data_IF_746421082305
#
_entry.id   IF_746421082305
#
_cell.length_a   1.000
_cell.length_b   1.000
_cell.length_c   1.000
_cell.angle_alpha   90.00
_cell.angle_beta   90.00
_cell.angle_gamma   90.00
#
_symmetry.space_group_name_H-M   'P 1'
#
loop_
_entity.id
_entity.type
_entity.pdbx_description
1 polymer ?
#
# COMPACT_ATOMS: atom_id res chain seq x y z
N UNK A 1 28.85 5.70 53.68
CA UNK A 1 30.37 5.58 53.06
C UNK A 1 30.62 4.42 52.83
N UNK A 2 31.46 3.46 52.20
CA UNK A 2 32.85 4.25 51.25
C UNK A 2 32.35 4.11 49.66
N UNK A 3 32.54 5.23 48.71
CA UNK A 3 33.89 5.76 48.20
C UNK A 3 34.43 4.75 47.29
N UNK A 4 35.30 4.50 46.58
CA UNK A 4 35.57 5.22 45.62
C UNK A 4 35.36 4.35 43.83
N UNK A 5 35.66 4.49 42.75
CA UNK A 5 36.75 5.65 42.42
C UNK A 5 36.61 5.79 40.27
N UNK A 6 36.50 6.44 40.40
CA UNK A 6 36.71 7.37 38.93
C UNK A 6 37.34 6.60 37.83
N UNK A 7 37.06 6.70 36.35
CA UNK A 7 37.20 6.54 35.15
C UNK A 7 36.62 7.76 34.06
N UNK A 8 37.33 8.53 33.87
CA UNK A 8 36.89 9.25 33.09
C UNK A 8 38.05 8.66 31.35
N UNK A 9 37.09 8.85 30.02
CA UNK A 9 37.57 8.60 29.15
C UNK A 9 36.58 9.68 27.97
N UNK A 10 37.49 10.73 27.34
CA UNK A 10 37.12 11.68 26.46
C UNK A 10 35.95 11.46 25.51
N UNK A 11 35.26 12.30 25.40
CA UNK A 11 34.64 12.86 24.15
C UNK A 11 35.47 13.00 22.94
N UNK A 12 35.51 12.34 21.58
CA UNK A 12 35.82 12.34 20.63
C UNK A 12 34.65 13.54 19.77
N UNK A 13 34.86 14.58 18.96
CA UNK A 13 33.85 14.91 18.39
C UNK A 13 33.44 14.36 17.41
N UNK A 14 32.18 14.48 16.53
CA UNK A 14 31.87 13.79 15.54
C UNK A 14 31.85 14.51 14.48
N UNK A 15 32.65 13.69 13.62
CA UNK A 15 32.99 14.33 11.88
C UNK A 15 31.75 14.81 11.35
N UNK A 16 32.25 15.54 10.97
CA UNK A 16 30.75 16.28 9.59
C UNK A 16 31.34 15.57 8.48
N UNK A 17 30.73 14.36 7.85
CA UNK A 17 30.61 13.50 7.31
C UNK A 17 30.21 14.41 5.95
N UNK A 18 30.77 14.92 4.96
CA UNK A 18 30.65 15.49 3.76
C UNK A 18 30.61 14.47 2.79
N UNK A 19 29.78 13.93 2.15
CA UNK A 19 29.26 12.74 1.13
C UNK A 19 30.25 13.47 0.11
N UNK A 20 31.55 13.36 -0.36
CA UNK A 20 31.35 13.59 -1.73
C UNK A 20 31.84 12.40 -2.60
N UNK A 21 30.98 12.34 -3.66
CA UNK A 21 30.56 11.02 -4.37
C UNK A 21 31.86 11.82 -5.70
N UNK A 22 32.80 10.95 -5.84
CA UNK A 22 34.02 11.40 -7.10
C UNK A 22 33.57 10.36 -7.62
N UNK A 23 33.61 10.97 -9.19
CA UNK A 23 32.97 10.49 -10.43
C UNK A 23 34.94 10.39 -11.02
N UNK A 24 35.36 8.98 -12.08
CA UNK A 24 36.81 9.23 -12.38
C UNK A 24 37.16 10.03 -13.34
N UNK A 25 37.99 10.67 -13.46
CA UNK A 25 38.74 11.58 -14.59
C UNK A 25 39.33 11.24 -15.21
N UNK A 26 38.61 11.28 -16.15
CA UNK A 26 39.75 10.46 -17.61
C UNK A 26 41.22 11.81 -18.12
N UNK A 27 42.13 11.47 -17.47
CA UNK A 27 43.74 11.97 -18.10
C UNK A 27 44.19 12.70 -19.29
N UNK A 28 44.12 14.03 -19.82
CA UNK A 28 44.97 14.12 -20.81
C UNK A 28 45.90 15.65 -19.97
N UNK A 29 47.41 15.46 -20.36
CA UNK A 29 48.28 16.12 -20.13
C UNK A 29 48.87 17.18 -20.72
N UNK A 30 48.92 18.34 -20.75
CA UNK A 30 50.59 19.21 -20.59
C UNK A 30 50.15 21.03 -20.37
N UNK A 31 51.87 21.20 -19.80
CA UNK A 31 52.01 21.99 -18.74
C UNK A 31 52.37 23.82 -19.70
N UNK A 32 52.04 24.95 -19.27
CA UNK A 32 52.88 25.63 -19.20
C UNK A 32 51.83 26.62 -18.18
N UNK A 33 52.95 27.62 -17.58
CA UNK A 33 53.00 28.43 -16.50
C UNK A 33 53.81 30.09 -17.02
N UNK A 34 53.84 31.04 -16.39
CA UNK A 34 52.95 31.43 -15.16
C UNK A 34 52.35 33.48 -15.47
N UNK A 35 51.54 33.72 -14.23
CA UNK A 35 51.45 35.09 -14.59
C UNK A 35 51.72 36.51 -14.39
N UNK A 36 51.08 37.72 -15.13
CA UNK A 36 51.15 38.60 -13.96
C UNK A 36 49.81 39.29 -14.23
N UNK A 37 48.99 39.53 -12.86
CA UNK A 37 48.37 40.06 -12.31
C UNK A 37 47.46 41.43 -13.09
N UNK A 38 45.89 41.64 -12.51
CA UNK A 38 45.15 42.52 -11.51
C UNK A 38 44.30 43.40 -12.74
N UNK A 39 42.67 43.74 -12.17
CA UNK A 39 41.36 44.38 -12.03
C UNK A 39 40.80 43.88 -13.06
N UNK A 40 39.65 44.29 -12.67
CA UNK A 40 37.72 43.78 -13.02
C UNK A 40 37.67 42.15 -12.98
N UNK A 41 37.29 41.70 -11.28
CA UNK A 41 36.68 40.45 -11.12
C UNK A 41 34.77 41.15 -11.73
N UNK A 42 34.78 41.13 -13.32
CA UNK A 42 33.50 40.90 -13.79
C UNK A 42 32.84 39.46 -13.34
N UNK A 43 31.84 39.78 -12.41
CA UNK A 43 31.11 38.56 -11.86
C UNK A 43 31.35 37.52 -12.97
N UNK A 44 32.05 36.23 -12.85
CA UNK A 44 31.87 35.73 -14.36
C UNK A 44 30.44 35.03 -14.33
N UNK A 45 29.62 35.13 -15.25
CA UNK A 45 28.69 34.15 -15.50
C UNK A 45 28.95 33.18 -15.16
N UNK A 46 28.24 32.04 -14.28
CA UNK A 46 28.41 30.61 -14.29
C UNK A 46 28.28 30.07 -15.27
N UNK A 47 29.68 29.55 -15.78
CA UNK A 47 29.72 28.51 -16.73
C UNK A 47 28.89 27.50 -16.72
N UNK A 48 28.34 27.03 -17.92
CA UNK A 48 27.07 26.02 -18.19
C UNK A 48 27.89 24.77 -17.44
N UNK A 49 28.87 24.66 -17.24
CA UNK A 49 29.24 22.92 -16.38
C UNK A 49 30.08 23.60 -14.90
N UNK A 50 29.14 24.98 -14.49
CA UNK A 50 29.62 24.81 -12.94
C UNK A 50 28.51 23.77 -12.01
N UNK A 51 29.08 23.80 -11.17
CA UNK A 51 28.24 23.18 -10.03
C UNK A 51 27.71 24.37 -9.15
N UNK A 52 26.38 24.17 -8.65
CA UNK A 52 25.66 25.63 -7.79
C UNK A 52 25.25 24.48 -6.65
N UNK A 53 25.56 25.28 -5.24
CA UNK A 53 25.31 24.73 -4.03
C UNK A 53 23.60 25.35 -3.69
N UNK A 54 23.26 24.32 -2.91
CA UNK A 54 22.09 24.26 -2.77
C UNK A 54 22.02 24.01 -1.24
N UNK A 55 21.29 24.74 -0.26
CA UNK A 55 21.23 24.29 0.77
C UNK A 55 19.71 23.88 1.48
N UNK A 56 19.72 22.61 2.15
CA UNK A 56 18.32 21.67 2.43
C UNK A 56 17.80 22.40 3.72
N UNK A 57 16.62 22.21 4.36
CA UNK A 57 16.62 22.53 5.70
C UNK A 57 16.97 21.96 6.96
N UNK A 58 17.97 20.89 6.65
CA UNK A 58 19.02 20.93 7.74
C UNK A 58 20.14 20.75 7.52
N UNK A 59 20.33 22.17 7.06
CA UNK A 59 21.73 22.92 6.39
C UNK A 59 22.45 21.73 6.07
N UNK A 60 22.24 21.10 5.08
CA UNK A 60 22.95 20.28 4.68
C UNK A 60 23.10 21.00 2.87
N UNK A 61 24.53 20.86 2.53
CA UNK A 61 24.84 21.69 1.32
C UNK A 61 25.25 20.49 0.20
N UNK A 62 23.58 20.54 -1.02
CA UNK A 62 23.95 19.79 -1.90
C UNK A 62 24.43 20.27 -3.38
N UNK A 63 25.22 19.52 -4.12
CA UNK A 63 25.95 20.37 -5.49
C UNK A 63 24.78 19.80 -6.55
N UNK A 64 24.84 20.95 -6.89
CA UNK A 64 23.80 20.39 -8.52
C UNK A 64 23.87 21.08 -9.59
N UNK A 65 24.38 20.53 -10.90
CA UNK A 65 24.70 21.28 -12.05
C UNK A 65 23.75 22.34 -12.57
N UNK A 66 24.41 23.39 -12.29
CA UNK A 66 23.87 24.64 -12.95
C UNK A 66 22.69 24.37 -14.30
N UNK A 67 23.22 23.39 -15.07
CA UNK A 67 22.39 23.05 -16.53
C UNK A 67 20.68 22.16 -15.97
N UNK A 68 21.00 21.65 -14.72
CA UNK A 68 19.74 21.09 -14.31
C UNK A 68 19.24 21.48 -13.70
N UNK A 69 19.41 22.92 -13.03
CA UNK A 69 18.60 23.85 -12.18
C UNK A 69 17.88 25.51 -13.36
N UNK A 70 19.13 25.53 -14.35
CA UNK A 70 18.40 26.07 -15.58
C UNK A 70 17.36 25.69 -16.27
N UNK A 71 17.34 24.03 -16.78
CA UNK A 71 16.55 23.34 -17.64
C UNK A 71 14.93 23.45 -17.03
N UNK A 72 14.95 22.95 -15.38
CA UNK A 72 13.65 21.84 -14.53
C UNK A 72 13.54 23.42 -13.40
N UNK A 73 14.32 24.25 -12.81
CA UNK A 73 14.18 25.26 -12.20
C UNK A 73 14.85 26.61 -12.56
N UNK A 74 14.15 26.96 -13.26
CA UNK A 74 14.79 28.58 -14.09
C UNK A 74 14.72 29.75 -12.93
N UNK A 75 13.17 29.91 -12.32
CA UNK A 75 13.41 30.63 -11.25
C UNK A 75 14.10 30.90 -10.43
N UNK A 76 15.19 29.78 -10.23
CA UNK A 76 15.47 29.51 -8.84
C UNK A 76 16.95 29.35 -9.26
N UNK A 77 16.98 29.42 -10.84
CA UNK A 77 18.62 30.09 -11.17
C UNK A 77 18.73 31.35 -11.68
N UNK A 78 17.33 31.55 -11.90
CA UNK A 78 17.68 33.11 -12.34
C UNK A 78 17.89 33.89 -10.83
N UNK A 79 17.34 33.74 -9.96
CA UNK A 79 18.03 34.26 -8.73
C UNK A 79 19.04 34.16 -8.15
N UNK A 80 19.24 33.19 -8.48
CA UNK A 80 20.61 32.91 -8.37
C UNK A 80 21.81 33.39 -9.12
N UNK A 81 21.81 33.44 -10.39
CA UNK A 81 22.45 34.56 -11.69
C UNK A 81 22.04 36.12 -11.10
N UNK A 82 21.61 36.69 -10.63
CA UNK A 82 20.96 37.90 -10.03
C UNK A 82 21.82 38.25 -8.60
N UNK A 83 22.03 37.21 -7.88
CA UNK A 83 22.84 37.31 -6.67
C UNK A 83 23.74 35.97 -6.45
N UNK A 84 24.87 35.81 -7.36
CA UNK A 84 25.60 34.78 -6.72
C UNK A 84 26.30 34.68 -5.09
N UNK A 85 26.37 35.57 -4.67
CA UNK A 85 26.52 35.14 -3.10
C UNK A 85 25.73 34.88 -2.48
N UNK A 86 24.33 34.57 -2.65
CA UNK A 86 23.07 34.04 -1.81
C UNK A 86 22.69 32.56 -2.20
N UNK A 87 23.32 32.27 -1.06
CA UNK A 87 22.63 30.76 -0.42
C UNK A 87 21.52 30.53 -1.25
N UNK A 88 21.07 29.49 -1.83
CA UNK A 88 19.55 28.99 -2.10
C UNK A 88 19.58 28.13 -0.80
N UNK A 89 18.29 28.33 0.02
CA UNK A 89 17.72 27.93 0.67
C UNK A 89 16.57 26.79 0.11
N UNK A 90 16.43 25.58 0.18
CA UNK A 90 15.42 24.90 -0.27
C UNK A 90 14.32 24.36 1.50
N UNK A 91 13.25 24.31 1.46
CA UNK A 91 12.84 23.57 2.61
C UNK A 91 12.44 22.24 2.96
N UNK A 92 13.33 21.42 1.84
CA UNK A 92 13.53 20.19 1.88
C UNK A 92 14.50 19.39 2.90
N UNK A 93 14.63 18.33 3.07
CA UNK A 93 15.80 17.14 3.44
C UNK A 93 16.47 16.81 2.64
N UNK A 94 17.58 17.03 3.32
CA UNK A 94 18.87 16.70 2.33
C UNK A 94 18.81 15.60 1.98
N UNK A 95 17.77 14.47 1.85
CA UNK A 95 17.89 13.35 0.79
C UNK A 95 16.67 13.38 0.20
N UNK A 96 15.57 13.93 0.63
CA UNK A 96 14.60 14.41 -0.54
C UNK A 96 15.50 15.42 -1.90
N UNK A 97 16.12 16.40 -1.39
CA UNK A 97 16.96 17.16 -2.59
C UNK A 97 17.73 15.73 -3.23
N UNK A 98 18.34 15.01 -2.52
CA UNK A 98 19.50 14.34 -3.43
C UNK A 98 18.77 13.48 -4.19
N UNK A 99 17.25 12.80 -4.06
CA UNK A 99 16.28 12.58 -4.72
C UNK A 99 16.18 12.90 -5.97
N UNK A 100 15.48 14.49 -5.76
CA UNK A 100 15.20 15.46 -6.81
C UNK A 100 16.04 15.54 -7.72
N UNK A 101 17.06 15.80 -7.01
CA UNK A 101 18.43 16.31 -8.25
C UNK A 101 18.85 14.90 -8.72
N UNK A 102 19.48 14.26 -8.04
CA UNK A 102 19.62 13.04 -8.87
C UNK A 102 18.32 12.52 -9.69
N UNK A 103 16.85 12.37 -9.79
CA UNK A 103 16.43 12.41 -10.59
C UNK A 103 16.44 13.53 -12.34
N UNK A 104 16.63 14.37 -11.71
CA UNK A 104 16.59 15.45 -12.79
C UNK A 104 17.98 15.36 -13.44
N UNK A 105 19.03 14.68 -12.62
CA UNK A 105 20.31 14.54 -13.63
C UNK A 105 20.97 13.51 -14.61
N UNK A 106 19.78 12.64 -14.47
CA UNK A 106 19.91 11.08 -15.04
C UNK A 106 18.70 10.77 -15.42
N UNK A 107 17.53 10.78 -15.01
CA UNK A 107 16.08 10.78 -15.11
C UNK A 107 15.62 9.53 -14.56
N UNK A 108 16.88 8.67 -13.70
CA UNK A 108 16.24 8.07 -12.54
C UNK A 108 17.51 7.80 -11.07
N UNK A 109 17.06 7.80 -10.23
CA UNK A 109 17.79 7.53 -9.24
C UNK A 109 17.08 6.46 -8.59
N UNK A 110 17.94 5.37 -7.99
CA UNK A 110 17.89 4.57 -7.02
C UNK A 110 18.01 4.77 -5.93
N UNK A 111 17.37 5.06 -4.72
CA UNK A 111 17.70 5.49 -3.12
C UNK A 111 18.45 4.02 -2.36
N UNK A 112 18.79 3.95 -1.84
CA UNK A 112 18.90 2.88 -0.80
C UNK A 112 18.07 2.54 0.25
N UNK A 113 17.74 1.16 0.04
CA UNK A 113 17.06 0.38 0.78
C UNK A 113 16.63 0.42 2.35
N UNK A 114 18.28 1.28 2.61
CA UNK A 114 18.57 1.39 4.24
C UNK A 114 17.93 2.34 5.00
N UNK A 115 17.97 3.45 3.87
CA UNK A 115 17.64 4.63 4.91
C UNK A 115 16.75 5.47 3.87
N UNK A 116 15.47 4.14 3.35
CA UNK A 116 14.25 5.63 3.01
C UNK A 116 13.39 5.64 3.94
N UNK A 117 12.74 6.81 3.72
CA UNK A 117 11.44 7.11 4.56
C UNK A 117 10.28 8.10 3.66
N UNK A 118 8.75 7.28 3.77
CA UNK A 118 7.88 8.29 3.15
C UNK A 118 7.55 9.43 3.22
N UNK A 119 8.15 10.15 4.43
CA UNK A 119 8.47 11.47 4.27
C UNK A 119 9.42 12.77 3.51
N UNK A 120 10.61 11.63 3.18
CA UNK A 120 11.60 11.99 2.33
C UNK A 120 10.69 12.02 0.76
N UNK A 121 9.96 10.85 0.68
CA UNK A 121 8.90 10.75 -0.40
C UNK A 121 8.12 11.85 -0.73
N UNK A 122 7.29 12.68 0.62
CA UNK A 122 6.30 13.49 0.48
C UNK A 122 6.89 14.90 0.45
N UNK A 123 7.84 15.02 0.53
CA UNK A 123 8.93 16.04 0.75
C UNK A 123 8.78 16.22 -1.41
N UNK A 124 9.54 14.81 -1.76
CA UNK A 124 9.51 14.92 -3.29
C UNK A 124 8.57 14.86 -4.12
N UNK A 125 7.10 14.64 -3.92
CA UNK A 125 6.03 15.07 -4.51
C UNK A 125 5.46 16.72 -4.18
N UNK A 126 6.06 17.20 -3.16
CA UNK A 126 5.86 18.27 -2.64
C UNK A 126 6.71 19.42 -3.60
N UNK A 127 7.80 18.94 -3.71
CA UNK A 127 8.62 19.81 -4.35
C UNK A 127 8.26 19.44 -6.04
N UNK A 128 8.09 18.40 -6.61
CA UNK A 128 7.21 18.25 -7.74
C UNK A 128 6.10 19.00 -8.32
N UNK A 129 5.61 18.93 -7.41
CA UNK A 129 4.10 20.23 -7.44
C UNK A 129 4.30 21.56 -7.47
N UNK A 130 4.87 22.29 -6.58
CA UNK A 130 5.62 23.09 -6.37
C UNK A 130 6.58 23.69 -7.12
N UNK A 131 6.92 22.91 -8.12
CA UNK A 131 7.76 23.68 -8.99
C UNK A 131 7.16 22.95 -10.84
N UNK A 132 6.16 22.19 -10.59
CA UNK A 132 5.74 21.69 -12.12
C UNK A 132 6.71 20.92 -12.44
N UNK A 133 6.88 20.18 -11.96
CA UNK A 133 7.78 18.89 -12.16
C UNK A 133 7.09 17.52 -12.69
N UNK A 134 6.37 17.40 -13.62
CA UNK A 134 5.54 16.24 -13.82
C UNK A 134 6.42 14.82 -14.17
N UNK A 135 7.23 14.99 -14.92
CA UNK A 135 8.43 14.13 -14.84
C UNK A 135 8.57 12.85 -13.94
N UNK A 136 8.92 13.98 -12.81
CA UNK A 136 9.59 14.03 -11.48
C UNK A 136 7.98 13.25 -10.72
N UNK A 137 7.00 13.36 -10.76
CA UNK A 137 5.85 13.13 -10.73
C UNK A 137 5.56 11.64 -10.70
N UNK A 138 5.37 11.45 -12.45
CA UNK A 138 5.35 10.18 -12.90
C UNK A 138 6.17 9.20 -12.27
N UNK A 139 7.73 9.79 -12.23
CA UNK A 139 8.65 8.74 -11.84
C UNK A 139 8.32 8.18 -10.13
N UNK A 140 8.49 9.26 -9.45
CA UNK A 140 7.75 8.70 -8.26
C UNK A 140 6.08 8.33 -7.85
N UNK A 141 5.52 7.82 -8.88
CA UNK A 141 4.54 7.17 -9.06
C UNK A 141 4.75 5.63 -9.12
N UNK A 142 5.59 5.68 -10.26
CA UNK A 142 6.20 4.39 -10.74
C UNK A 142 7.12 3.72 -9.78
N UNK A 143 7.76 4.50 -8.67
CA UNK A 143 8.20 3.99 -7.23
C UNK A 143 7.62 3.38 -6.62
N UNK A 144 6.28 3.99 -6.55
CA UNK A 144 5.13 3.42 -5.55
C UNK A 144 4.37 2.14 -5.61
N UNK A 145 4.92 1.38 -7.17
CA UNK A 145 4.37 0.93 -7.75
C UNK A 145 4.97 -0.99 -7.88
N UNK A 146 6.57 -0.09 -8.18
CA UNK A 146 7.55 -1.27 -8.45
C UNK A 146 7.92 -1.93 -7.24
N UNK A 147 7.85 -3.46 -7.55
CA UNK A 147 8.28 -4.12 -6.01
C UNK A 147 9.67 -4.24 -5.79
N UNK A 148 10.66 -3.88 -6.31
CA UNK A 148 12.05 -3.54 -5.88
C UNK A 148 12.37 -2.41 -5.58
N UNK A 149 11.59 -1.06 -5.31
CA UNK A 149 11.61 -0.16 -4.87
C UNK A 149 11.74 0.41 -3.75
N UNK A 150 12.43 1.29 -3.14
CA UNK A 150 12.55 1.26 -1.66
C UNK A 150 10.84 1.84 -1.19
N UNK A 151 10.65 2.41 -1.77
CA UNK A 151 9.00 3.13 -2.25
C UNK A 151 7.85 2.45 -1.87
N UNK A 152 8.21 0.91 -2.05
CA UNK A 152 7.22 0.18 -2.49
C UNK A 152 6.06 0.32 -1.76
N UNK A 153 4.32 0.36 -2.33
CA UNK A 153 3.14 0.44 -1.66
C UNK A 153 3.41 -1.05 -1.05
N UNK A 154 3.48 -1.77 -0.99
CA UNK A 154 3.26 -3.27 -0.02
C UNK A 154 4.29 -3.20 1.18
N UNK A 155 5.41 -2.39 0.74
CA UNK A 155 6.23 -3.10 2.02
C UNK A 155 5.76 -1.51 3.49
N UNK A 156 4.82 -1.16 2.86
CA UNK A 156 4.27 0.30 4.01
C UNK A 156 3.04 0.81 3.53
N UNK A 157 2.03 0.33 3.43
CA UNK A 157 0.47 0.40 2.37
C UNK A 157 -0.32 1.87 3.47
N UNK A 158 0.06 1.49 4.92
CA UNK A 158 -0.59 2.85 5.41
C UNK A 158 -0.01 4.51 5.49
N UNK A 159 1.35 4.20 5.15
CA UNK A 159 1.98 5.78 4.59
C UNK A 159 1.71 6.25 3.08
N UNK A 160 1.81 4.41 2.50
CA UNK A 160 1.39 4.85 0.96
C UNK A 160 0.04 5.62 0.65
N UNK A 161 -0.91 4.76 1.21
CA UNK A 161 -2.61 5.58 1.33
C UNK A 161 -2.39 7.02 1.90
N UNK A 162 -1.91 7.79 2.62
CA UNK A 162 -1.62 8.76 3.22
C UNK A 162 -0.79 9.78 2.60
N UNK A 163 0.04 9.33 1.69
CA UNK A 163 0.67 9.99 0.97
C UNK A 163 -0.33 10.19 -0.47
N UNK A 164 -0.53 9.42 -0.97
CA UNK A 164 -1.09 8.94 -2.64
C UNK A 164 -2.93 10.28 -2.10
N UNK A 165 -3.23 10.28 -0.93
CA UNK A 165 -4.34 10.79 -0.30
C UNK A 165 -3.87 12.17 -0.13
N UNK A 166 -2.76 12.76 0.42
CA UNK A 166 -2.69 14.07 0.32
C UNK A 166 -2.25 14.77 -1.37
N UNK A 167 -1.70 13.76 -2.11
CA UNK A 167 -1.44 14.37 -3.71
C UNK A 167 -2.35 14.13 -4.47
N UNK A 168 -3.74 13.96 -4.22
CA UNK A 168 -4.73 13.07 -5.01
C UNK A 168 -4.40 11.91 -6.07
N UNK A 169 -3.52 11.05 -5.67
CA UNK A 169 -3.33 10.21 -6.40
C UNK A 169 -4.07 8.77 -6.44
N UNK A 170 -5.01 9.14 -6.66
CA UNK A 170 -6.69 8.29 -6.71
C UNK A 170 -6.22 6.71 -7.10
N UNK A 171 -5.48 6.23 -7.98
CA UNK A 171 -5.18 4.99 -8.64
C UNK A 171 -4.25 4.33 -7.37
N UNK A 172 -3.03 4.90 -7.10
CA UNK A 172 -2.19 4.38 -6.27
C UNK A 172 -2.98 4.41 -5.10
N UNK A 173 -3.66 5.70 -4.30
CA UNK A 173 -4.67 5.17 -3.07
C UNK A 173 -5.40 4.09 -3.24
N UNK A 174 -5.98 4.23 -4.19
CA UNK A 174 -7.03 2.54 -4.27
C UNK A 174 -6.13 1.75 -3.88
N UNK A 175 -5.16 1.17 -4.49
CA UNK A 175 -4.23 0.04 -4.65
C UNK A 175 -3.79 -0.18 -2.59
N UNK A 176 -3.12 1.02 -2.78
CA UNK A 176 -2.74 1.19 -1.08
C UNK A 176 -4.04 0.75 0.02
N UNK A 177 -5.04 1.46 -0.50
CA UNK A 177 -6.20 0.85 0.45
C UNK A 177 -6.43 -0.58 0.13
N UNK A 178 -6.43 -1.23 -0.40
CA UNK A 178 -6.51 -2.53 -1.06
C UNK A 178 -5.13 -3.66 -0.01
N UNK A 179 -3.84 -2.86 -0.40
CA UNK A 179 -3.26 -3.63 0.61
C UNK A 179 -3.13 -3.55 2.29
N UNK A 180 -3.83 -2.75 2.60
CA UNK A 180 -4.62 -2.11 4.52
C UNK A 180 -5.32 -3.02 4.72
N UNK A 181 -6.34 -3.88 3.59
CA UNK A 181 -7.30 -4.87 3.92
C UNK A 181 -6.82 -6.08 4.62
N UNK A 182 -6.91 -6.69 5.66
CA UNK A 182 -7.11 -7.74 6.71
C UNK A 182 -5.26 -7.07 7.12
N UNK A 183 -5.21 -6.00 6.99
CA UNK A 183 -3.75 -6.31 7.75
C UNK A 183 -3.80 -5.10 9.13
N UNK A 184 -5.07 -4.51 9.02
CA UNK A 184 -5.28 -3.89 10.75
C UNK A 184 -6.03 -4.48 11.52
N UNK A 185 -5.72 -4.35 12.79
CA UNK A 185 -6.95 -5.05 13.76
C UNK A 185 -7.10 -4.02 14.65
N UNK A 186 -8.45 -3.64 14.08
CA UNK A 186 -9.36 -2.73 14.66
C UNK A 186 -9.77 -3.03 15.79
N UNK A 187 -9.56 -3.96 16.82
CA UNK A 187 -9.88 -4.32 18.11
C UNK A 187 -8.76 -4.35 19.27
N UNK A 188 -7.46 -4.24 18.37
CA UNK A 188 -6.06 -3.53 19.05
C UNK A 188 -5.94 -2.39 18.67
N UNK A 189 -6.09 -1.53 19.85
CA UNK A 189 -5.29 -0.61 20.08
C UNK A 189 -4.31 0.08 19.49
N UNK A 190 -3.34 -0.49 19.64
CA UNK A 190 -1.84 -0.80 19.22
C UNK A 190 -1.73 -0.42 17.77
N UNK A 191 -2.76 -0.77 16.91
CA UNK A 191 -2.85 -1.30 15.56
C UNK A 191 -2.98 0.06 15.59
N UNK A 192 -4.14 0.19 15.63
CA UNK A 192 -4.85 1.73 15.81
C UNK A 192 -4.32 3.16 16.11
N UNK A 193 -3.38 3.00 16.94
CA UNK A 193 -2.05 3.77 17.21
C UNK A 193 -1.38 3.97 16.22
N UNK A 194 -0.54 3.28 15.29
CA UNK A 194 0.19 2.56 14.02
C UNK A 194 -0.70 3.12 13.10
N UNK A 195 -1.81 3.35 12.81
CA UNK A 195 -2.67 3.54 11.51
C UNK A 195 -2.41 5.59 12.16
N UNK A 196 -2.49 5.97 13.51
CA UNK A 196 -2.40 7.40 13.26
C UNK A 196 -1.24 7.72 13.20
N UNK A 197 -0.31 7.28 14.21
CA UNK A 197 1.52 7.53 13.70
C UNK A 197 1.88 7.46 12.30
N UNK A 198 1.86 6.29 11.38
CA UNK A 198 2.10 6.57 9.79
C UNK A 198 1.76 6.92 8.90
N UNK A 199 -0.01 8.16 9.22
CA UNK A 199 -0.44 8.77 8.72
C UNK A 199 -0.27 10.24 8.73
N UNK A 200 0.47 11.07 7.89
CA UNK A 200 1.01 12.51 8.05
C UNK A 200 -0.31 13.28 8.41
N UNK A 201 -1.48 13.16 8.21
CA UNK A 201 -2.87 13.62 8.24
C UNK A 201 -3.86 12.94 9.21
N UNK A 202 -4.33 13.85 10.30
CA UNK A 202 -5.80 12.55 10.97
C UNK A 202 -6.84 12.41 10.30
N UNK A 203 -7.21 13.48 9.75
CA UNK A 203 -8.32 13.50 8.50
C UNK A 203 -8.06 11.91 8.08
N UNK A 204 -7.11 11.92 7.44
CA UNK A 204 -6.67 10.81 6.14
C UNK A 204 -6.43 9.45 7.17
N UNK A 205 -6.29 9.41 8.25
CA UNK A 205 -6.21 8.29 9.04
C UNK A 205 -7.88 8.28 9.36
N UNK A 206 -8.85 8.58 9.54
CA UNK A 206 -9.78 8.77 9.86
C UNK A 206 -10.46 7.94 8.83
N UNK A 207 -10.27 8.77 7.82
CA UNK A 207 -10.93 8.11 6.21
C UNK A 207 -10.54 6.60 5.82
N UNK A 208 -8.67 6.38 6.65
CA UNK A 208 -8.57 4.88 6.35
C UNK A 208 -9.87 3.60 7.39
N UNK A 209 -9.84 4.13 8.33
CA UNK A 209 -10.27 3.57 9.70
C UNK A 209 -11.80 3.53 9.27
N UNK A 210 -12.34 4.90 8.86
CA UNK A 210 -13.99 4.30 8.79
C UNK A 210 -14.15 3.96 7.26
N UNK A 211 -13.57 4.03 6.03
CA UNK A 211 -13.77 2.90 5.29
C UNK A 211 -13.33 1.59 5.33
N UNK A 212 -12.15 1.09 6.17
CA UNK A 212 -12.04 -0.34 6.55
C UNK A 212 -12.99 -0.94 7.38
N UNK A 213 -13.57 -0.22 8.05
CA UNK A 213 -14.33 -0.20 9.57
C UNK A 213 -15.80 -0.87 8.44
N UNK A 214 -16.03 0.46 7.85
CA UNK A 214 -17.78 0.08 7.20
C UNK A 214 -17.31 -0.95 6.76
N UNK A 215 -16.27 -1.60 5.77
CA UNK A 215 -16.47 -2.83 4.80
C UNK A 215 -16.52 -4.16 5.49
N UNK A 216 -15.44 -4.05 6.59
CA UNK A 216 -15.83 -5.01 7.32
C UNK A 216 -17.59 -5.27 8.15
N UNK A 217 -18.24 -4.17 8.79
CA UNK A 217 -19.24 -4.03 9.10
C UNK A 217 -20.16 -4.87 7.93
N UNK A 218 -20.42 -4.39 6.17
CA UNK A 218 -21.13 -4.47 5.65
C UNK A 218 -20.73 -6.32 5.76
N UNK A 219 -19.68 -6.66 5.48
CA UNK A 219 -19.25 -7.89 5.34
C UNK A 219 -19.68 -9.00 6.54
N UNK A 220 -19.72 -8.63 7.75
CA UNK A 220 -20.08 -9.16 9.04
C UNK A 220 -21.80 -9.56 8.88
N UNK A 221 -22.57 -8.21 8.73
CA UNK A 221 -23.96 -8.11 8.52
C UNK A 221 -24.43 -8.88 7.32
N UNK A 222 -23.66 -9.28 6.78
CA UNK A 222 -24.01 -9.99 5.17
C UNK A 222 -23.99 -11.34 5.90
N UNK A 223 -22.86 -11.75 5.88
CA UNK A 223 -22.39 -13.14 6.14
C UNK A 223 -22.63 -13.27 7.76
N UNK A 224 -23.16 -12.62 8.45
CA UNK A 224 -23.34 -13.11 9.83
C UNK A 224 -24.88 -13.52 10.14
N UNK A 225 -26.00 -12.45 9.04
CA UNK A 225 -27.20 -12.65 9.24
C UNK A 225 -27.91 -14.12 8.76
N UNK A 226 -27.60 -14.71 8.45
CA UNK A 226 -28.37 -16.64 7.74
C UNK A 226 -29.54 -16.77 7.69
N UNK A 227 -30.72 -15.65 8.50
CA UNK A 227 -31.99 -16.01 8.16
C UNK A 227 -32.41 -14.62 7.64
N UNK A 228 -31.69 -14.13 6.90
CA UNK A 228 -31.92 -12.86 5.83
C UNK A 228 -31.48 -12.86 4.46
N UNK A 229 -32.10 -12.15 3.69
CA UNK A 229 -31.70 -12.33 2.23
C UNK A 229 -30.40 -11.26 2.37
N UNK A 230 -29.29 -11.68 1.57
CA UNK A 230 -29.73 -13.19 0.32
C UNK A 230 -29.18 -14.57 0.53
N UNK A 231 -28.98 -14.56 1.97
CA UNK A 231 -28.49 -15.96 2.40
C UNK A 231 -29.66 -16.66 2.95
N UNK A 232 -30.75 -16.51 3.33
CA UNK A 232 -32.07 -17.33 3.33
C UNK A 232 -32.63 -17.29 1.86
N UNK A 233 -32.61 -18.18 1.59
CA UNK A 233 -33.11 -18.75 0.20
C UNK A 233 -34.31 -19.17 0.18
N UNK A 234 -35.47 -19.22 1.32
CA UNK A 234 -36.56 -18.91 1.93
C UNK A 234 -37.12 -17.63 1.65
N UNK A 235 -36.59 -16.24 1.64
CA UNK A 235 -36.65 -15.02 2.25
C UNK A 235 -37.59 -14.60 0.93
N UNK A 236 -38.82 -13.99 1.06
CA UNK A 236 -39.62 -13.81 0.00
C UNK A 236 -38.89 -12.87 -0.92
N UNK A 237 -38.01 -12.16 -0.63
CA UNK A 237 -37.36 -11.29 -1.57
C UNK A 237 -36.44 -12.33 -3.06
N UNK A 238 -36.94 -13.63 -3.35
CA UNK A 238 -36.20 -14.22 -3.75
C UNK A 238 -37.51 -14.51 -4.07
N UNK A 239 -38.94 -14.01 -4.62
CA UNK A 239 -39.51 -14.75 -5.06
C UNK A 239 -40.46 -14.51 -6.59
N UNK A 240 -39.44 -12.92 -6.98
CA UNK A 240 -39.23 -11.84 -7.95
C UNK A 240 -38.25 -13.04 -8.58
N UNK A 241 -37.26 -13.09 -8.28
CA UNK A 241 -35.64 -14.03 -8.34
C UNK A 241 -36.37 -15.90 -8.84
N UNK A 242 -37.21 -16.53 -8.26
CA UNK A 242 -37.88 -17.52 -7.97
C UNK A 242 -37.06 -18.87 -9.39
N UNK A 243 -36.47 -17.79 -10.63
CA UNK A 243 -35.44 -18.57 -11.47
C UNK A 243 -33.81 -18.85 -11.10
N UNK A 244 -33.44 -18.29 -10.24
CA UNK A 244 -32.13 -18.41 -9.50
C UNK A 244 -31.89 -19.71 -8.93
N UNK A 245 -32.61 -20.08 -8.00
CA UNK A 245 -32.06 -20.56 -6.74
C UNK A 245 -33.39 -20.92 -5.89
N UNK A 246 -33.32 -22.58 -5.53
CA UNK A 246 -34.82 -22.60 -4.42
C UNK A 246 -34.03 -23.42 -3.37
N UNK A 247 -34.13 -23.39 -2.27
CA UNK A 247 -33.70 -23.79 -0.72
C UNK A 247 -33.86 -25.33 -1.19
N UNK A 248 -34.50 -26.48 -2.14
CA UNK A 248 -34.64 -27.32 -2.14
C UNK A 248 -33.74 -27.79 -3.49
N UNK A 249 -32.91 -27.15 -3.95
CA UNK A 249 -31.59 -27.03 -4.98
C UNK A 249 -30.51 -27.83 -4.46
N UNK A 250 -30.66 -27.39 -2.78
CA UNK A 250 -29.16 -26.97 -2.64
C UNK A 250 -29.07 -28.20 -1.04
N UNK A 251 -30.57 -28.20 -0.80
CA UNK A 251 -30.71 -29.20 0.16
C UNK A 251 -31.55 -30.49 0.29
N UNK A 252 -30.89 -31.67 0.58
CA UNK A 252 -31.52 -32.96 0.97
C UNK A 252 -32.74 -33.39 1.35
N UNK A 253 -33.57 -34.13 1.33
CA UNK A 253 -34.48 -34.19 1.80
C UNK A 253 -34.73 -34.73 3.37
N UNK A 254 -33.27 -35.43 4.03
CA UNK A 254 -33.12 -35.42 5.31
C UNK A 254 -33.06 -34.19 6.38
N UNK A 255 -32.45 -33.01 5.44
CA UNK A 255 -32.01 -31.94 6.13
C UNK A 255 -32.64 -30.92 5.52
N UNK A 256 -33.62 -30.82 4.75
CA UNK A 256 -34.98 -30.04 4.62
C UNK A 256 -36.03 -30.33 5.37
N UNK A 257 -36.15 -28.93 6.07
CA UNK A 257 -36.85 -28.88 7.30
C UNK A 257 -37.96 -27.41 6.86
N UNK A 258 -38.87 -27.65 5.75
CA UNK A 258 -39.25 -26.42 5.63
C UNK A 258 -40.50 -25.88 6.24
N UNK A 259 -40.40 -25.68 8.05
CA UNK A 259 -41.41 -25.69 9.15
C UNK A 259 -40.50 -25.05 9.77
N UNK A 260 -39.16 -25.42 9.92
CA UNK A 260 -38.10 -24.88 11.01
C UNK A 260 -37.66 -23.97 10.21
N UNK A 261 -36.95 -22.57 10.56
CA UNK A 261 -36.03 -22.12 10.35
C UNK A 261 -34.70 -22.21 10.35
N UNK A 262 -34.66 -23.89 10.82
CA UNK A 262 -32.88 -24.32 10.64
C UNK A 262 -32.01 -23.88 9.55
N UNK A 263 -31.00 -23.75 9.51
CA UNK A 263 -29.86 -23.36 8.91
C UNK A 263 -29.27 -24.51 8.25
N UNK A 264 -29.16 -24.92 6.86
CA UNK A 264 -28.30 -25.83 6.39
C UNK A 264 -26.96 -25.55 6.76
N UNK A 265 -26.23 -26.80 6.88
CA UNK A 265 -24.75 -27.03 7.18
C UNK A 265 -23.53 -26.55 6.62
N UNK A 266 -24.07 -26.58 5.44
CA UNK A 266 -23.39 -26.50 3.81
C UNK A 266 -23.47 -24.73 3.92
N UNK A 267 -24.68 -23.80 4.25
CA UNK A 267 -24.53 -22.60 4.44
C UNK A 267 -23.77 -21.68 5.33
N UNK A 268 -24.12 -22.73 6.29
CA UNK A 268 -23.12 -22.08 7.55
C UNK A 268 -21.47 -21.88 7.54
N UNK A 269 -21.24 -23.44 6.68
CA UNK A 269 -19.84 -23.74 6.30
C UNK A 269 -19.44 -22.69 5.65
N UNK A 270 -19.88 -22.36 4.19
CA UNK A 270 -19.98 -21.28 3.18
C UNK A 270 -19.72 -20.03 3.39
N UNK A 271 -20.82 -19.61 4.30
CA UNK A 271 -20.39 -18.06 5.01
C UNK A 271 -19.29 -18.03 5.76
N UNK A 272 -18.84 -18.82 6.07
CA UNK A 272 -17.95 -18.72 7.40
C UNK A 272 -16.42 -18.37 6.55
N UNK A 273 -16.33 -19.23 5.51
CA UNK A 273 -14.97 -19.26 4.91
C UNK A 273 -15.60 -17.91 4.01
N UNK A 274 -16.49 -17.97 3.50
CA UNK A 274 -16.56 -16.37 2.25
C UNK A 274 -16.66 -15.50 3.19
N UNK A 275 -16.97 -15.13 4.67
CA UNK A 275 -16.31 -14.29 5.22
C UNK A 275 -15.13 -13.97 6.18
N UNK A 276 -14.42 -14.80 6.48
CA UNK A 276 -12.82 -14.82 6.43
C UNK A 276 -12.30 -14.17 5.14
N UNK A 277 -12.23 -14.97 4.31
CA UNK A 277 -11.51 -14.52 2.76
C UNK A 277 -12.08 -13.02 2.25
N UNK A 278 -13.11 -13.04 2.27
CA UNK A 278 -13.46 -11.27 2.14
C UNK A 278 -12.85 -10.32 3.15
N UNK A 279 -12.66 -10.61 4.81
CA UNK A 279 -11.91 -9.76 5.52
C UNK A 279 -10.68 -9.58 5.27
N UNK A 280 -10.30 -10.53 5.03
CA UNK A 280 -8.45 -10.63 5.30
C UNK A 280 -8.43 -10.26 3.24
N UNK A 281 -8.67 -10.88 2.69
CA UNK A 281 -8.86 -9.80 1.42
C UNK A 281 -9.61 -9.29 0.60
N UNK A 282 -9.11 -8.46 -1.00
CA UNK A 282 -10.36 -7.36 -1.64
C UNK A 282 -11.25 -8.12 -2.15
N UNK A 283 -11.94 -7.36 -2.46
CA UNK A 283 -13.44 -8.26 -3.02
C UNK A 283 -12.56 -9.13 -4.43
N UNK A 284 -12.10 -8.08 -5.10
CA UNK A 284 -11.49 -8.59 -6.58
C UNK A 284 -10.73 -9.40 -6.74
N UNK A 285 -9.95 -10.13 -5.46
CA UNK A 285 -9.36 -11.36 -5.12
C UNK A 285 -10.23 -12.27 -4.48
N UNK A 286 -11.35 -11.90 -4.40
CA UNK A 286 -12.21 -13.09 -3.89
C UNK A 286 -13.17 -13.66 -4.79
N UNK A 287 -12.90 -13.57 -5.64
CA UNK A 287 -14.03 -14.11 -6.84
C UNK A 287 -14.23 -15.54 -6.88
N UNK A 288 -13.29 -16.31 -6.42
CA UNK A 288 -13.14 -17.75 -6.07
C UNK A 288 -13.96 -18.11 -5.23
N UNK A 289 -14.41 -17.38 -4.32
CA UNK A 289 -15.96 -17.39 -2.24
C UNK A 289 -16.53 -17.63 -3.25
N UNK A 290 -17.68 -17.71 -4.69
CA UNK A 290 -18.33 -16.98 -5.29
C UNK A 290 -18.78 -18.69 -6.22
N UNK A 291 -17.33 -19.49 -6.22
CA UNK A 291 -17.99 -20.39 -7.39
C UNK A 291 -17.96 -21.21 -6.75
N UNK A 292 -18.54 -22.74 -7.44
CA UNK A 292 -18.76 -24.00 -7.19
C UNK A 292 -17.83 -25.06 -6.06
N UNK A 293 -16.74 -24.62 -6.66
CA UNK A 293 -15.42 -25.06 -6.55
C UNK A 293 -14.92 -24.78 -4.88
N UNK A 294 -15.06 -23.67 -4.50
CA UNK A 294 -14.85 -23.03 -3.70
C UNK A 294 -15.55 -23.98 -2.42
N UNK A 295 -16.46 -24.47 -2.32
CA UNK A 295 -17.64 -25.57 -1.98
C UNK A 295 -16.82 -27.05 -1.66
N UNK A 296 -16.30 -27.22 -2.62
CA UNK A 296 -15.36 -28.59 -2.81
C UNK A 296 -14.35 -28.52 -2.30
N UNK A 297 -13.74 -27.63 -2.23
CA UNK A 297 -11.95 -27.42 -1.20
C UNK A 297 -12.53 -28.22 0.40
N UNK A 298 -13.15 -28.93 0.21
CA UNK A 298 -13.60 -30.11 1.63
C UNK A 298 -13.57 -30.87 1.04
N UNK A 299 -13.05 -31.33 0.11
CA UNK A 299 -13.55 -32.73 -0.79
C UNK A 299 -11.50 -33.44 -0.54
N UNK A 300 -11.14 -32.28 -0.10
CA UNK A 300 -9.22 -33.31 -0.05
C UNK A 300 -9.11 -33.32 1.36
N UNK A 301 -10.25 -33.32 2.31
CA UNK A 301 -10.03 -34.11 3.50
C UNK A 301 -11.28 -34.86 3.81
N UNK A 302 -11.70 -35.65 2.60
CA UNK A 302 -12.17 -37.12 2.24
C UNK A 302 -12.00 -37.70 1.22
N UNK A 303 -11.31 -37.22 0.46
CA UNK A 303 -10.33 -38.21 -0.46
C UNK A 303 -10.11 -39.28 0.40
N UNK A 304 -11.03 -40.28 0.34
CA UNK A 304 -11.17 -41.29 -1.01
C UNK A 304 -9.73 -42.28 -0.97
N UNK A 305 -8.76 -41.77 -0.31
CA UNK A 305 -6.94 -42.64 -0.25
C UNK A 305 -6.66 -42.68 1.08
N UNK A 306 -6.67 -43.16 2.06
CA UNK A 306 -6.14 -43.42 3.15
C UNK A 306 -4.81 -42.82 3.35
N UNK A 307 -4.92 -41.61 3.83
CA UNK A 307 -3.19 -41.69 4.16
C UNK A 307 -3.35 -40.54 5.66
N UNK A 308 -3.53 -41.21 6.79
CA UNK A 308 -3.77 -40.73 8.09
C UNK A 308 -2.82 -39.77 8.89
N UNK A 309 -2.86 -38.07 8.26
CA UNK A 309 -2.20 -36.85 8.50
C UNK A 309 -2.50 -35.99 8.73
N UNK A 310 -3.83 -35.97 9.54
CA UNK A 310 -4.04 -34.56 9.80
C UNK A 310 -4.99 -34.67 11.45
N UNK A 311 -4.50 -33.91 11.97
CA UNK A 311 -4.46 -34.40 14.02
C UNK A 311 -5.67 -33.76 13.81
N UNK A 312 -6.89 -35.15 14.61
CA UNK A 312 -7.86 -34.87 15.09
C UNK A 312 -8.09 -33.92 15.65
N UNK A 313 -7.57 -32.93 16.35
CA UNK A 313 -7.81 -31.75 17.14
C UNK A 313 -8.47 -30.71 16.28
N UNK A 314 -7.90 -30.99 14.81
CA UNK A 314 -8.27 -29.91 13.92
C UNK A 314 -9.66 -30.02 13.43
N UNK A 315 -10.10 -31.62 13.17
CA UNK A 315 -11.69 -31.83 13.18
C UNK A 315 -12.76 -31.46 13.84
N UNK A 316 -12.26 -31.55 14.98
CA UNK A 316 -13.68 -31.19 15.75
C UNK A 316 -14.03 -30.10 15.70
N UNK A 317 -13.62 -29.08 15.69
CA UNK A 317 -14.47 -27.58 15.16
C UNK A 317 -14.98 -27.44 13.74
N UNK A 318 -15.33 -27.82 13.55
CA UNK A 318 -15.73 -27.45 11.86
C UNK A 318 -17.07 -28.20 11.81
N UNK A 319 -18.38 -27.51 11.43
CA UNK A 319 -19.38 -28.23 11.52
C UNK A 319 -19.37 -29.12 10.10
N UNK A 320 -19.83 -30.53 10.21
CA UNK A 320 -19.63 -31.12 9.57
C UNK A 320 -21.06 -30.79 8.17
N UNK A 321 -20.20 -30.58 6.97
CA UNK A 321 -21.33 -30.04 5.49
C UNK A 321 -22.14 -31.39 5.20
N UNK A 322 -23.72 -32.00 5.74
CA UNK A 322 -24.04 -33.20 4.87
C UNK A 322 -23.75 -33.36 3.62
N UNK A 323 -23.41 -34.55 3.21
CA UNK A 323 -22.75 -35.53 2.16
C UNK A 323 -24.37 -35.25 0.95
N UNK A 324 -25.55 -35.65 1.52
CA UNK A 324 -26.81 -35.22 0.78
C UNK A 324 -26.71 -34.08 0.31
N UNK A 325 -26.38 -33.09 0.58
CA UNK A 325 -26.54 -31.33 0.47
C UNK A 325 -25.37 -31.01 -0.33
N UNK A 326 -24.74 -31.58 -0.28
CA UNK A 326 -22.77 -31.54 -0.58
C UNK A 326 -22.97 -31.81 -2.15
N UNK A 327 -23.38 -33.26 -2.53
CA UNK A 327 -24.08 -33.81 -4.03
C UNK A 327 -24.49 -32.76 -4.62
N UNK A 328 -25.73 -32.46 -3.70
CA UNK A 328 -26.55 -31.04 -4.55
C UNK A 328 -26.07 -30.36 -4.77
N UNK A 329 -24.94 -29.44 -4.34
CA UNK A 329 -24.47 -28.44 -4.86
C UNK A 329 -23.53 -28.66 -5.82
N UNK A 330 -22.08 -29.74 -5.55
CA UNK A 330 -21.13 -29.59 -6.45
C UNK A 330 -21.80 -31.00 -7.30
N UNK A 331 -22.97 -31.29 -7.46
CA UNK A 331 -23.35 -32.26 -8.79
C UNK A 331 -24.28 -32.27 -9.21
N UNK A 332 -25.82 -31.94 -8.63
CA UNK A 332 -26.83 -32.16 -9.34
C UNK A 332 -27.37 -30.95 -9.37
N UNK A 333 -26.91 -29.13 -8.72
CA UNK A 333 -27.09 -28.41 -9.36
C UNK A 333 -25.83 -27.38 -9.04
N UNK A 334 -24.80 -27.00 -9.80
CA UNK A 334 -24.00 -26.84 -9.57
C UNK A 334 -23.98 -25.01 -9.85
N UNK A 335 -24.64 -25.22 -11.67
CA UNK A 335 -24.79 -24.01 -11.60
C UNK A 335 -25.86 -22.81 -11.24
N UNK A 336 -26.98 -23.19 -10.38
CA UNK A 336 -27.63 -22.58 -9.80
C UNK A 336 -26.89 -22.46 -8.60
N UNK A 337 -26.15 -23.13 -7.77
CA UNK A 337 -25.88 -22.63 -6.81
C UNK A 337 -24.51 -20.88 -7.19
N UNK A 338 -23.89 -21.14 -8.28
CA UNK A 338 -23.22 -20.22 -8.84
C UNK A 338 -23.99 -18.83 -8.96
N UNK A 339 -25.10 -19.36 -10.18
CA UNK A 339 -26.41 -17.88 -10.43
C UNK A 339 -26.43 -17.48 -8.77
N UNK A 340 -26.45 -18.13 -8.10
CA UNK A 340 -27.07 -17.79 -6.31
C UNK A 340 -25.87 -16.66 -5.86
N UNK A 341 -24.38 -17.45 -5.93
CA UNK A 341 -23.35 -16.47 -5.38
C UNK A 341 -23.11 -15.75 -5.94
N UNK A 342 -23.37 -15.61 -7.13
CA UNK A 342 -23.20 -14.09 -8.16
C UNK A 342 -23.91 -13.13 -7.82
N UNK A 343 -25.11 -13.24 -7.56
CA UNK A 343 -26.21 -12.41 -6.83
C UNK A 343 -25.97 -11.88 -5.62
N UNK A 344 -25.51 -12.90 -4.54
CA UNK A 344 -25.21 -12.34 -3.17
C UNK A 344 -23.53 -11.86 -3.71
N UNK A 345 -23.02 -12.18 -4.62
CA UNK A 345 -21.75 -11.13 -4.62
C UNK A 345 -22.14 -10.11 -5.26
N UNK A 346 -23.22 -10.31 -5.79
CA UNK A 346 -23.69 -8.58 -6.58
C UNK A 346 -24.06 -7.61 -6.01
N UNK A 347 -24.89 -8.24 -5.29
CA UNK A 347 -25.70 -7.25 -3.74
C UNK A 347 -24.18 -6.85 -2.79
N UNK A 348 -22.96 -7.35 -2.49
CA UNK A 348 -21.75 -7.07 -2.09
C UNK A 348 -21.62 -6.31 -2.34
N UNK A 349 -21.02 -6.15 -4.02
CA UNK A 349 -19.98 -5.53 -4.34
C UNK A 349 -21.37 -3.92 -5.06
N UNK A 350 -22.41 -3.79 -4.39
CA UNK A 350 -23.17 -2.51 -4.63
C UNK A 350 -23.19 -2.41 -3.51
N UNK A 351 -23.13 -2.58 -2.09
CA UNK A 351 -22.76 -2.17 -0.73
C UNK A 351 -22.10 -2.10 -0.42
N UNK A 352 -20.92 -2.40 -0.96
CA UNK A 352 -19.31 -1.96 -0.73
C UNK A 352 -19.02 -0.85 -1.46
N UNK A 353 -19.25 -0.72 -2.79
CA UNK A 353 -18.87 0.11 -4.05
C UNK A 353 -17.37 0.37 -4.32
N UNK A 354 -16.32 1.29 -4.25
CA UNK A 354 -15.27 1.56 -4.35
C UNK A 354 -14.03 0.51 -2.96
N UNK A 355 -15.23 0.01 -2.03
CA UNK A 355 -14.06 -0.41 -1.09
C UNK A 355 -14.43 -2.15 -1.61
N UNK A 356 -15.36 -2.59 -2.20
CA UNK A 356 -15.30 -4.08 -2.34
C UNK A 356 -13.91 -4.66 -2.48
#
# INVERSE_FOLDING_TARGET
MPATRSSSTARTPKQKQTLQITLPSRRSSRKSSPLPDSRVSKLSKPSDSSYLTIRSSNNAKVLVRSEVLRSYLPRLYNDYRANPERDITLPYSSQALLLIVGYLSRGSFQPSIDAHSYDHLGDCFHAATAYGLDSLTTWLRSELSHPRSAYYMGKSPIQAYSLCSIYDLKVEKKLAFNLCIGTIDFSNSSSLASVASKCQNSTVALDLISRLSRRNTIILEMFGALHTCPLDLRSYRWIDKIKIARYSDFTCSSCRDDIIFKVPSWIVYWTHFAKMELLDNPGAECEQVFRVDFMSKRRDGYDLFGDDEMDEEDRELEPSVCRGCLKKILIDNPSRWEDWAQEVEALLRKKLGDDF
#
